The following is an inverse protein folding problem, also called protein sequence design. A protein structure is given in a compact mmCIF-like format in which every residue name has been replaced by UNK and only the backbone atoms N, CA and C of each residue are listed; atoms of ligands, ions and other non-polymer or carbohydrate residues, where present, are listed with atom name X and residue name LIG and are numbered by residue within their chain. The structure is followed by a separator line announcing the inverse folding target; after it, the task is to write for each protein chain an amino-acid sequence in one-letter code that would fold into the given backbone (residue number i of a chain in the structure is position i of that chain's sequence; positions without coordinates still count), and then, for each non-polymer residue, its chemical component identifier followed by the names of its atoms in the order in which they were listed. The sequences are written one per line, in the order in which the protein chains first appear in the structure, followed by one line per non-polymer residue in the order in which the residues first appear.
data_IF_369405628776
#
_entry.id   IF_369405628776
#
_cell.length_a   1.000
_cell.length_b   1.000
_cell.length_c   1.000
_cell.angle_alpha   90.00
_cell.angle_beta   90.00
_cell.angle_gamma   90.00
#
_symmetry.space_group_name_H-M   'P 1'
#
loop_
_entity.id
_entity.type
_entity.pdbx_description
1 polymer ?
#
# COMPACT_ATOMS: atom_id res chain seq x y z
N UNK A 1 13.70 -37.03 -52.01
CA UNK A 1 14.40 -35.82 -53.01
C UNK A 1 13.21 -34.63 -52.41
N UNK A 2 14.15 -33.57 -52.41
CA UNK A 2 13.29 -32.02 -52.47
C UNK A 2 12.65 -32.02 -50.69
N UNK A 3 12.95 -31.10 -49.57
CA UNK A 3 13.26 -29.66 -49.61
C UNK A 3 12.53 -29.32 -49.01
N UNK A 4 11.59 -28.38 -47.87
CA UNK A 4 11.70 -27.16 -48.14
C UNK A 4 11.39 -26.69 -46.24
N UNK A 5 12.83 -26.54 -45.83
CA UNK A 5 13.25 -25.39 -44.85
C UNK A 5 12.75 -24.40 -44.69
N UNK A 6 12.56 -23.56 -43.58
CA UNK A 6 12.31 -22.43 -43.03
C UNK A 6 10.96 -21.85 -43.02
N UNK A 7 10.68 -21.73 -41.33
CA UNK A 7 9.98 -20.44 -40.61
C UNK A 7 9.86 -20.75 -39.74
N UNK A 8 10.60 -21.11 -38.47
CA UNK A 8 10.17 -21.37 -37.33
C UNK A 8 11.48 -20.18 -36.36
N UNK A 9 11.02 -18.85 -36.28
CA UNK A 9 12.20 -18.47 -35.35
C UNK A 9 11.49 -16.96 -35.85
N UNK A 10 10.68 -16.19 -34.99
CA UNK A 10 10.13 -14.73 -34.17
C UNK A 10 9.15 -15.01 -33.78
N UNK A 11 8.73 -15.62 -32.94
CA UNK A 11 7.40 -15.54 -31.45
C UNK A 11 8.36 -15.26 -30.86
N UNK A 12 9.11 -14.28 -30.30
CA UNK A 12 9.79 -14.26 -29.33
C UNK A 12 9.55 -12.58 -28.69
N UNK A 13 8.56 -12.72 -27.46
CA UNK A 13 8.45 -11.46 -26.33
C UNK A 13 8.61 -10.18 -27.12
N UNK A 14 7.82 -9.67 -27.33
CA UNK A 14 7.00 -8.53 -27.34
C UNK A 14 6.10 -8.16 -25.88
N UNK A 15 6.77 -8.17 -24.63
CA UNK A 15 6.53 -7.76 -23.30
C UNK A 15 6.03 -6.21 -23.57
N UNK A 16 5.05 -5.74 -23.99
CA UNK A 16 4.45 -4.63 -24.17
C UNK A 16 4.25 -3.84 -22.89
N UNK A 17 5.51 -3.42 -22.62
CA UNK A 17 5.52 -2.18 -21.41
C UNK A 17 4.49 -1.42 -21.60
N UNK A 18 3.01 -1.05 -21.05
CA UNK A 18 2.01 -0.64 -21.33
C UNK A 18 2.74 0.97 -20.61
N UNK A 19 2.27 2.08 -21.70
CA UNK A 19 2.82 3.50 -20.96
C UNK A 19 2.19 3.48 -19.55
N UNK A 20 2.90 4.22 -18.50
CA UNK A 20 2.45 4.52 -17.33
C UNK A 20 2.10 6.13 -17.62
N UNK A 21 1.18 6.24 -17.89
CA UNK A 21 0.78 7.74 -17.95
C UNK A 21 0.92 8.49 -16.73
N UNK A 22 1.80 9.18 -16.79
CA UNK A 22 1.62 10.13 -15.26
C UNK A 22 0.43 10.77 -14.83
N UNK A 23 -0.46 10.32 -14.06
CA UNK A 23 -1.87 11.00 -12.86
C UNK A 23 -1.54 11.71 -12.54
N UNK A 24 -2.49 12.82 -12.49
CA UNK A 24 -2.66 13.85 -11.03
C UNK A 24 -4.25 13.77 -10.93
N UNK A 25 -4.05 13.55 -9.68
CA UNK A 25 -5.53 13.81 -8.81
C UNK A 25 -5.60 14.69 -7.94
N UNK A 26 -6.70 15.65 -7.68
CA UNK A 26 -7.19 16.82 -6.94
C UNK A 26 -7.52 15.64 -5.45
N UNK A 27 -7.04 15.85 -4.55
CA UNK A 27 -7.29 15.33 -3.30
C UNK A 27 -7.60 16.35 -1.85
N UNK A 28 -8.16 15.81 -0.86
CA UNK A 28 -8.21 16.15 0.40
C UNK A 28 -7.66 15.25 1.48
N UNK A 29 -6.11 15.63 1.85
CA UNK A 29 -5.59 14.96 2.65
C UNK A 29 -5.32 15.30 4.34
N UNK A 30 -5.83 14.40 5.10
CA UNK A 30 -5.46 14.67 6.52
C UNK A 30 -4.36 13.76 6.94
N UNK A 31 -3.46 13.95 7.30
CA UNK A 31 -2.82 13.21 8.03
C UNK A 31 -3.46 12.29 9.21
N UNK A 32 -2.35 11.18 8.84
CA UNK A 32 -2.63 9.83 9.68
C UNK A 32 -1.72 9.30 10.55
N UNK A 33 -0.38 9.86 10.69
CA UNK A 33 0.72 9.08 11.02
C UNK A 33 1.65 10.05 10.67
N UNK A 34 3.07 9.55 10.77
CA UNK A 34 4.38 10.22 10.63
C UNK A 34 4.56 11.18 9.20
N UNK A 35 4.70 9.82 8.59
CA UNK A 35 4.24 10.25 6.87
C UNK A 35 3.42 9.67 6.10
N UNK A 36 2.27 9.58 6.86
CA UNK A 36 0.96 8.97 6.01
C UNK A 36 0.14 9.61 6.33
N UNK A 37 -0.76 9.70 4.98
CA UNK A 37 -2.17 10.39 4.71
C UNK A 37 -3.23 9.71 4.41
N UNK A 38 -4.06 10.44 4.90
CA UNK A 38 -5.72 9.77 4.43
C UNK A 38 -5.92 10.69 3.55
N UNK A 39 -6.77 9.82 2.18
CA UNK A 39 -7.84 11.00 1.12
C UNK A 39 -9.00 10.82 2.23
N UNK A 40 -9.67 12.20 2.19
CA UNK A 40 -10.86 12.17 2.61
C UNK A 40 -12.14 11.30 2.33
N UNK A 41 -12.81 10.71 2.99
CA UNK A 41 -13.82 10.35 2.73
C UNK A 41 -13.63 8.43 1.45
N UNK A 42 -12.40 8.30 1.30
CA UNK A 42 -11.82 7.09 0.71
C UNK A 42 -10.73 6.56 1.60
N UNK A 43 -10.94 4.78 1.91
CA UNK A 43 -9.93 3.88 2.25
C UNK A 43 -9.13 3.95 1.32
N UNK A 44 -7.72 5.27 1.57
CA UNK A 44 -7.20 5.25 0.38
C UNK A 44 -5.72 6.18 1.58
N UNK A 45 -4.74 5.22 1.50
CA UNK A 45 -3.53 5.84 2.03
C UNK A 45 -2.21 6.12 1.59
N UNK A 46 -1.56 7.27 1.69
CA UNK A 46 -0.64 7.81 0.66
C UNK A 46 0.69 7.79 1.86
N UNK A 47 1.45 7.21 1.90
CA UNK A 47 2.90 6.91 2.66
C UNK A 47 3.66 7.93 1.75
N UNK A 48 4.81 8.29 2.62
CA UNK A 48 5.73 9.19 2.08
C UNK A 48 7.24 9.09 2.48
N UNK A 49 8.27 9.42 1.67
CA UNK A 49 9.42 9.96 2.25
C UNK A 49 9.87 10.69 3.35
N UNK A 50 9.95 10.45 4.41
CA UNK A 50 10.04 11.33 5.11
C UNK A 50 9.72 12.58 5.24
N UNK A 51 7.75 12.78 5.12
CA UNK A 51 7.29 13.86 5.08
C UNK A 51 6.40 14.29 6.13
N UNK A 52 6.40 15.50 6.66
CA UNK A 52 6.05 15.46 8.26
C UNK A 52 4.94 16.62 8.02
N UNK A 53 4.50 17.04 6.77
CA UNK A 53 3.78 18.10 6.63
C UNK A 53 2.43 18.10 7.40
N UNK A 54 2.07 19.43 8.48
CA UNK A 54 0.63 18.89 8.97
C UNK A 54 -0.43 19.33 8.35
N UNK A 55 -1.11 18.44 7.52
CA UNK A 55 -2.49 18.15 7.05
C UNK A 55 -4.10 17.98 7.47
N UNK A 56 -4.64 18.75 7.53
CA UNK A 56 -6.26 18.24 7.95
C UNK A 56 -6.96 18.83 6.64
N UNK A 57 -7.46 17.73 5.90
CA UNK A 57 -8.35 18.46 5.27
C UNK A 57 -7.76 19.18 4.03
N UNK A 58 -6.63 19.17 3.88
CA UNK A 58 -5.44 20.12 3.09
C UNK A 58 -5.96 19.76 2.02
N UNK A 59 -6.12 20.96 0.86
CA UNK A 59 -6.18 20.50 -0.65
C UNK A 59 -4.76 20.06 -1.13
N UNK A 60 -4.85 19.22 -2.01
CA UNK A 60 -3.26 18.51 -2.48
C UNK A 60 -3.38 18.25 -3.57
N UNK A 61 -2.38 18.13 -4.86
CA UNK A 61 -1.90 17.04 -5.85
C UNK A 61 -1.38 15.93 -5.73
N UNK A 62 -1.91 14.67 -5.75
CA UNK A 62 -1.42 13.76 -6.04
C UNK A 62 -0.95 13.66 -7.23
N UNK A 63 0.22 13.40 -7.46
CA UNK A 63 1.03 13.22 -8.76
C UNK A 63 1.81 11.50 -8.88
N UNK A 64 1.25 10.47 -9.82
CA UNK A 64 1.44 9.09 -9.74
C UNK A 64 2.01 9.01 -10.75
N UNK A 65 2.97 7.89 -10.68
CA UNK A 65 3.40 6.80 -11.68
C UNK A 65 4.42 5.48 -11.69
N UNK A 66 3.03 4.43 -11.85
CA UNK A 66 3.53 3.62 -11.41
C UNK A 66 2.97 3.18 -9.74
N UNK A 67 3.96 2.80 -9.10
CA UNK A 67 4.19 2.51 -7.31
C UNK A 67 4.05 4.12 -6.47
N UNK A 68 5.02 4.72 -7.20
CA UNK A 68 5.18 6.05 -6.33
C UNK A 68 5.17 7.50 -7.24
N UNK A 69 5.71 8.36 -6.98
CA UNK A 69 5.02 9.82 -7.19
C UNK A 69 5.70 10.89 -6.70
N UNK A 70 4.89 12.32 -6.52
CA UNK A 70 5.07 13.16 -5.39
C UNK A 70 3.31 14.05 -4.86
N UNK A 71 3.07 14.13 -3.60
CA UNK A 71 2.33 14.92 -2.90
C UNK A 71 2.48 16.74 -3.17
N UNK A 72 1.68 17.28 -3.62
CA UNK A 72 1.97 18.96 -3.74
C UNK A 72 0.84 19.52 -2.58
N UNK A 73 1.04 20.15 -1.10
CA UNK A 73 -0.21 20.73 -0.45
C UNK A 73 -0.13 22.16 -0.67
N UNK A 74 -1.17 22.54 -0.92
CA UNK A 74 -1.68 23.61 -1.25
C UNK A 74 -1.44 24.61 -0.16
N UNK A 75 -1.67 24.47 1.05
CA UNK A 75 -1.35 25.80 2.10
C UNK A 75 0.40 25.90 2.09
N UNK A 76 0.91 25.16 2.61
CA UNK A 76 2.39 24.67 2.73
C UNK A 76 3.27 25.06 1.52
N UNK A 77 2.61 24.78 0.44
CA UNK A 77 3.82 24.57 -0.91
C UNK A 77 4.06 23.97 -1.07
N UNK A 78 4.61 22.65 0.26
CA UNK A 78 5.69 21.61 0.44
C UNK A 78 5.42 20.48 -0.62
N UNK A 79 6.22 19.77 -1.17
CA UNK A 79 6.28 18.58 -2.15
C UNK A 79 6.73 17.06 -1.56
N UNK A 80 6.52 16.27 -1.30
CA UNK A 80 6.38 15.20 -0.97
C UNK A 80 6.71 14.00 -1.33
N UNK A 81 7.63 12.96 -1.86
CA UNK A 81 7.65 12.17 -2.68
C UNK A 81 6.84 10.60 -1.50
N UNK A 82 6.15 10.45 -2.56
CA UNK A 82 5.42 9.22 -2.41
C UNK A 82 5.95 8.03 -2.75
N UNK A 83 6.07 6.97 -1.28
CA UNK A 83 6.83 5.93 -1.01
C UNK A 83 5.88 5.12 -1.78
N UNK A 84 4.37 4.85 -1.35
CA UNK A 84 3.20 4.18 -1.81
C UNK A 84 1.89 4.76 -1.52
N UNK A 85 0.96 4.28 -2.61
CA UNK A 85 -0.20 4.32 -2.76
C UNK A 85 -0.95 3.28 -1.90
N UNK A 86 -2.15 2.99 -1.16
CA UNK A 86 -2.38 1.99 -0.34
C UNK A 86 -4.08 2.20 -0.57
N UNK A 87 -4.59 1.06 -0.93
CA UNK A 87 -5.78 0.75 -1.62
C UNK A 87 -6.80 -0.09 -0.66
N UNK A 88 -7.98 -0.51 0.12
CA UNK A 88 -8.46 -0.89 0.63
C UNK A 88 -8.30 -2.74 -0.28
N UNK A 89 -8.30 -3.54 0.84
CA UNK A 89 -8.10 -4.97 0.27
C UNK A 89 -9.15 -5.54 0.87
N UNK A 90 -10.04 -6.28 -0.24
CA UNK A 90 -11.16 -6.66 0.61
C UNK A 90 -10.76 -8.07 0.96
N UNK A 91 -10.62 -8.87 2.05
CA UNK A 91 -10.63 -10.26 2.56
C UNK A 91 -11.34 -10.77 2.87
N UNK A 92 -11.59 -12.02 2.63
CA UNK A 92 -13.05 -12.93 3.02
C UNK A 92 -12.76 -13.05 4.87
N UNK A 93 -13.54 -12.93 5.77
CA UNK A 93 -13.74 -13.13 6.92
C UNK A 93 -13.47 -14.32 7.07
N UNK A 94 -12.70 -14.50 8.33
CA UNK A 94 -11.82 -15.52 8.70
C UNK A 94 -10.78 -15.47 9.76
N UNK A 95 -9.56 -16.50 9.90
CA UNK A 95 -8.79 -16.69 10.40
C UNK A 95 -7.44 -17.14 9.62
N UNK A 96 -6.29 -16.15 9.39
CA UNK A 96 -5.05 -16.57 8.99
C UNK A 96 -3.91 -16.79 9.75
N UNK A 97 -2.99 -17.60 9.36
CA UNK A 97 -1.49 -17.36 10.10
C UNK A 97 -0.88 -16.58 8.88
N UNK A 98 -0.20 -15.65 9.48
CA UNK A 98 0.75 -14.81 8.50
C UNK A 98 1.98 -14.32 8.96
N UNK A 99 3.09 -13.92 8.35
CA UNK A 99 4.41 -13.68 8.54
C UNK A 99 4.24 -12.33 7.78
N UNK A 100 4.44 -11.48 9.22
CA UNK A 100 4.81 -9.82 9.01
C UNK A 100 5.78 -9.39 9.58
N UNK A 101 6.35 -8.32 9.02
CA UNK A 101 7.03 -7.16 9.37
C UNK A 101 6.48 -5.74 9.90
N UNK A 102 7.40 -4.96 10.95
CA UNK A 102 6.42 -3.55 11.01
C UNK A 102 7.40 -2.88 9.66
N UNK A 103 6.36 -1.92 9.30
CA UNK A 103 6.88 -0.75 7.83
C UNK A 103 7.51 -0.07 8.43
N UNK A 104 6.64 1.06 9.49
CA UNK A 104 6.12 2.08 9.55
C UNK A 104 4.83 2.75 10.41
N UNK A 105 4.96 3.46 11.47
CA UNK A 105 3.88 3.97 12.43
C UNK A 105 3.36 2.46 12.89
N UNK A 106 1.54 2.23 12.62
CA UNK A 106 1.14 0.98 12.96
C UNK A 106 0.58 0.13 11.38
N UNK A 107 1.57 0.27 10.61
CA UNK A 107 1.90 -0.51 9.26
C UNK A 107 2.75 -1.85 9.31
N UNK A 108 2.15 -3.16 9.14
CA UNK A 108 2.55 -4.26 9.15
C UNK A 108 2.59 -4.65 7.64
N UNK A 109 3.61 -5.19 6.76
CA UNK A 109 4.22 -5.72 5.77
C UNK A 109 3.76 -7.08 5.71
N UNK A 110 3.31 -7.71 5.17
CA UNK A 110 2.76 -9.37 5.20
C UNK A 110 3.78 -9.72 4.27
N UNK A 111 4.56 -10.74 4.64
CA UNK A 111 5.65 -11.22 3.65
C UNK A 111 5.44 -12.15 2.88
N UNK A 112 6.03 -12.18 1.25
CA UNK A 112 5.79 -12.53 0.77
C UNK A 112 4.53 -12.28 -0.52
N UNK A 113 4.27 -11.10 -0.33
CA UNK A 113 2.81 -10.89 -0.45
C UNK A 113 3.10 -9.56 -1.44
N UNK A 114 1.52 -8.52 -1.85
CA UNK A 114 1.39 -7.09 -1.20
C UNK A 114 0.58 -6.48 -0.59
N UNK A 115 0.39 -7.54 0.56
CA UNK A 115 -0.94 -6.68 1.47
C UNK A 115 -0.06 -6.45 2.67
N UNK A 116 -0.71 -5.23 3.27
CA UNK A 116 -0.13 -4.17 4.56
C UNK A 116 -1.23 -4.34 5.76
N UNK A 117 -1.03 -4.47 6.52
CA UNK A 117 -2.02 -4.92 7.73
C UNK A 117 -1.93 -3.27 8.09
N UNK A 118 -2.86 -2.48 8.60
CA UNK A 118 -3.07 -1.07 9.04
C UNK A 118 -3.61 -1.70 10.30
N UNK A 119 -3.11 -1.31 11.57
CA UNK A 119 -3.28 -1.67 12.97
C UNK A 119 -3.88 -0.30 13.47
N UNK A 120 -4.15 -0.21 14.66
CA UNK A 120 -4.12 0.81 15.60
C UNK A 120 -3.65 1.08 16.80
N UNK A 121 -2.52 1.82 17.06
CA UNK A 121 -1.80 2.04 18.17
C UNK A 121 -0.89 0.58 18.44
N UNK A 122 -0.43 0.07 17.43
CA UNK A 122 0.18 -1.12 17.88
C UNK A 122 1.67 -1.32 18.01
N UNK A 123 1.99 -1.61 18.94
CA UNK A 123 3.69 -1.47 19.62
C UNK A 123 4.57 -2.58 18.98
N UNK A 124 4.18 -3.64 18.52
CA UNK A 124 5.16 -5.04 18.13
C UNK A 124 6.03 -4.47 16.77
N UNK A 125 6.88 -4.13 17.05
CA UNK A 125 8.58 -4.50 16.24
C UNK A 125 8.64 -5.56 15.25
N UNK A 126 8.07 -6.42 15.25
CA UNK A 126 8.11 -7.45 14.60
C UNK A 126 9.34 -7.37 12.86
N UNK A 127 9.93 -8.39 13.05
CA UNK A 127 10.50 -8.32 12.02
C UNK A 127 10.78 -9.64 11.85
N UNK A 128 9.88 -10.11 10.51
CA UNK A 128 9.16 -11.55 9.93
C UNK A 128 8.70 -12.69 10.63
N UNK A 129 7.64 -12.01 11.59
CA UNK A 129 7.31 -13.07 12.69
C UNK A 129 5.95 -13.87 11.92
N UNK A 130 5.69 -14.44 12.78
CA UNK A 130 4.52 -15.62 12.58
C UNK A 130 3.66 -14.74 13.66
N UNK A 131 2.42 -14.80 12.87
CA UNK A 131 0.98 -14.33 13.48
C UNK A 131 -0.21 -14.54 13.48
N UNK A 132 -0.96 -14.02 13.89
CA UNK A 132 -2.50 -14.78 14.00
C UNK A 132 -3.46 -13.68 13.75
N UNK A 133 -3.81 -13.69 12.38
CA UNK A 133 -4.81 -12.86 11.84
C UNK A 133 -6.39 -12.92 11.51
N UNK A 134 -7.18 -12.31 12.54
CA UNK A 134 -8.49 -12.50 12.54
C UNK A 134 -9.38 -11.34 11.92
N UNK A 135 -10.09 -11.86 10.58
CA UNK A 135 -11.06 -10.60 10.03
C UNK A 135 -12.23 -11.10 10.15
N UNK A 136 -13.06 -10.20 10.37
CA UNK A 136 -14.44 -10.05 10.60
C UNK A 136 -15.17 -9.69 9.57
N UNK A 137 -16.85 -9.91 9.57
CA UNK A 137 -17.66 -9.21 7.92
C UNK A 137 -17.55 -7.81 7.87
N UNK A 138 -17.15 -6.86 8.85
CA UNK A 138 -17.07 -5.51 8.42
C UNK A 138 -15.84 -5.08 8.26
N UNK A 139 -14.78 -6.22 8.11
CA UNK A 139 -13.30 -5.92 7.19
C UNK A 139 -12.18 -5.72 8.60
N UNK A 140 -12.80 -5.08 9.69
CA UNK A 140 -11.76 -5.17 11.13
C UNK A 140 -11.75 -6.56 11.79
N UNK A 141 -10.52 -6.49 12.32
CA UNK A 141 -9.98 -7.61 12.84
C UNK A 141 -8.81 -7.32 14.00
N UNK A 142 -8.23 -8.63 14.76
CA UNK A 142 -6.86 -8.93 15.54
C UNK A 142 -6.02 -9.51 14.83
N UNK A 143 -4.93 -8.50 15.33
CA UNK A 143 -3.52 -9.22 14.81
C UNK A 143 -2.69 -9.34 15.63
N UNK A 144 -2.73 -11.23 16.27
CA UNK A 144 -1.87 -11.65 17.39
C UNK A 144 -0.85 -12.36 17.64
N UNK A 145 0.41 -11.84 17.89
CA UNK A 145 1.84 -12.38 17.82
C UNK A 145 1.61 -12.99 18.88
N UNK A 146 2.81 -14.16 19.05
CA UNK A 146 3.13 -15.32 19.72
C UNK A 146 3.66 -14.69 21.17
N UNK A 147 4.13 -13.18 21.12
CA UNK A 147 4.87 -13.24 22.37
C UNK A 147 3.41 -12.70 23.19
N UNK A 148 2.23 -12.49 22.50
CA UNK A 148 1.29 -12.45 23.83
C UNK A 148 0.26 -10.80 23.15
N UNK A 149 1.06 -9.54 22.14
CA UNK A 149 0.71 -8.13 21.80
C UNK A 149 -0.43 -8.79 20.80
N UNK A 150 -1.22 -7.72 21.00
CA UNK A 150 -2.65 -8.36 20.31
C UNK A 150 -3.56 -6.58 19.83
N UNK A 151 -3.09 -6.67 18.33
CA UNK A 151 -3.52 -5.49 17.65
C UNK A 151 -4.68 -5.58 17.29
N UNK A 152 -5.66 -4.53 17.73
CA UNK A 152 -6.55 -4.11 16.34
C UNK A 152 -6.35 -3.64 14.89
N UNK A 153 -6.86 -4.39 14.24
CA UNK A 153 -6.90 -3.93 12.88
C UNK A 153 -7.85 -3.56 11.82
N UNK A 154 -7.32 -2.23 11.50
CA UNK A 154 -8.56 -1.55 10.65
C UNK A 154 -9.02 -1.86 9.31
N UNK A 155 -7.76 -2.62 8.75
CA UNK A 155 -8.25 -3.06 7.73
C UNK A 155 -6.43 -3.82 6.94
N UNK A 156 -6.83 -4.65 5.45
CA UNK A 156 -6.01 -4.97 5.01
C UNK A 156 -5.48 -4.46 3.77
N UNK A 157 -4.74 -3.61 2.69
CA UNK A 157 -4.31 -2.91 2.10
C UNK A 157 -3.43 -3.57 1.02
N UNK A 158 -3.77 -3.08 -0.04
CA UNK A 158 -2.63 -3.05 -1.08
C UNK A 158 -2.05 -2.33 -1.27
N UNK A 159 -0.63 -1.92 -2.15
CA UNK A 159 -0.18 -1.35 -2.95
C UNK A 159 -0.52 -1.20 -4.42
N UNK A 160 -1.47 0.33 -4.70
CA UNK A 160 -1.78 0.71 -6.03
C UNK A 160 -1.35 0.77 -7.22
N UNK A 161 -1.09 0.44 -8.28
CA UNK A 161 -0.49 0.92 -9.55
C UNK A 161 -1.25 1.90 -9.92
N UNK A 162 -0.85 3.03 -9.85
CA UNK A 162 -1.46 4.68 -10.74
C UNK A 162 -0.76 4.93 -11.52
#
# INVERSE_FOLDING_TARGET
MKKTLLTALAALMCLQAAPVLAENYEVNLTRKGSNVYKIDGKDIFIQTRYCYVYAYSEEAILKTSGYGGEVIFFDSKDKCDVKAVFGLSKQEPGKYVVTVSHEDDDWYEVFGTNSYIKTSSCLSLALGEEAYLTISPSGFGRLRFEDGDDCMVEGVYTKLRL
#
